data_IF_608994158159
#
_entry.id   IF_608994158159
#
_cell.length_a   1.000
_cell.length_b   1.000
_cell.length_c   1.000
_cell.angle_alpha   90.00
_cell.angle_beta   90.00
_cell.angle_gamma   90.00
#
_symmetry.space_group_name_H-M   'P 1'
#
loop_
_entity.id
_entity.type
_entity.pdbx_description
1 polymer ?
#
# COMPACT_ATOMS: atom_id res chain seq x y z
N UNK A 1 -9.06 17.65 0.67
CA UNK A 1 -9.95 17.67 2.04
C UNK A 1 -8.84 18.92 2.66
N UNK A 2 -9.51 19.87 3.24
CA UNK A 2 -8.95 21.19 3.94
C UNK A 2 -9.73 21.36 5.45
N UNK A 3 -8.65 21.47 6.18
CA UNK A 3 -8.83 22.34 7.62
C UNK A 3 -9.56 21.00 8.23
N UNK A 4 -8.63 20.20 7.99
CA UNK A 4 -9.35 18.82 9.04
C UNK A 4 -7.80 18.08 9.42
N UNK A 5 -7.89 17.35 11.17
CA UNK A 5 -7.03 17.14 11.89
C UNK A 5 -7.32 15.33 11.48
N UNK A 6 -6.51 14.88 11.01
CA UNK A 6 -5.57 13.27 10.24
C UNK A 6 -4.73 12.78 11.04
N UNK A 7 -4.93 11.02 11.39
CA UNK A 7 -4.26 10.73 11.13
C UNK A 7 -3.60 9.35 10.52
N UNK A 8 -2.46 9.46 10.08
CA UNK A 8 -1.70 8.39 9.76
C UNK A 8 -0.63 7.82 10.31
N UNK A 9 -0.95 6.79 10.17
CA UNK A 9 -0.94 5.51 11.18
C UNK A 9 0.39 4.60 9.80
N UNK A 10 1.50 4.54 10.35
CA UNK A 10 2.35 3.82 9.66
C UNK A 10 3.28 5.36 8.49
N UNK A 11 2.90 6.53 8.52
CA UNK A 11 2.90 8.06 7.91
C UNK A 11 4.52 8.14 7.64
N UNK A 12 5.42 7.54 8.06
CA UNK A 12 6.86 7.82 8.05
C UNK A 12 7.11 6.39 6.74
N UNK A 13 6.14 5.63 6.42
CA UNK A 13 6.35 4.29 5.48
C UNK A 13 6.35 5.00 3.95
N UNK A 14 6.26 3.85 3.27
CA UNK A 14 6.90 3.83 1.99
C UNK A 14 5.01 4.56 1.57
N UNK A 15 3.94 3.59 1.94
CA UNK A 15 2.79 4.67 1.07
C UNK A 15 2.52 5.81 2.39
N UNK A 16 2.20 5.98 3.28
CA UNK A 16 1.94 6.77 4.35
C UNK A 16 3.00 7.95 3.70
N UNK A 17 3.84 7.73 3.92
CA UNK A 17 4.62 9.22 3.66
C UNK A 17 4.08 10.29 2.38
N UNK A 18 3.53 9.26 1.28
CA UNK A 18 2.62 9.56 0.24
C UNK A 18 1.50 10.43 0.71
N UNK A 19 0.51 9.72 1.18
CA UNK A 19 -0.92 9.93 1.74
C UNK A 19 -0.63 11.76 2.95
N UNK A 20 0.31 11.44 3.98
CA UNK A 20 1.21 12.29 4.54
C UNK A 20 1.51 14.19 3.44
N UNK A 21 2.35 13.27 2.67
CA UNK A 21 2.28 14.27 1.79
C UNK A 21 1.00 15.02 1.21
N UNK A 22 0.21 14.11 0.45
CA UNK A 22 -0.65 14.76 -0.22
C UNK A 22 -1.61 15.63 0.76
N UNK A 23 -1.36 15.32 2.06
CA UNK A 23 -3.14 16.34 2.77
C UNK A 23 -2.08 17.58 3.70
N UNK A 24 -0.66 17.55 3.56
CA UNK A 24 -0.10 18.64 4.64
C UNK A 24 -0.21 19.85 3.95
N UNK A 25 -0.79 20.39 3.05
CA UNK A 25 -0.73 21.53 2.55
C UNK A 25 -1.92 21.88 3.44
N UNK A 26 -3.04 21.64 3.62
CA UNK A 26 -4.48 22.37 4.01
C UNK A 26 -4.59 21.23 5.14
N UNK A 27 -4.14 20.54 5.98
CA UNK A 27 -4.53 20.47 7.16
C UNK A 27 -3.38 19.97 8.31
N UNK A 28 -4.07 19.71 9.36
CA UNK A 28 -3.02 18.92 10.76
C UNK A 28 -2.48 17.61 10.36
N UNK A 29 -1.45 16.91 10.19
CA UNK A 29 -1.20 15.84 10.27
C UNK A 29 -0.45 15.09 11.61
N UNK A 30 -1.02 14.29 12.44
CA UNK A 30 -0.62 13.62 13.26
C UNK A 30 -0.10 12.13 12.62
N UNK A 31 1.20 11.84 12.87
CA UNK A 31 1.75 10.55 12.25
C UNK A 31 1.70 9.64 13.39
N UNK A 32 1.69 8.22 13.46
CA UNK A 32 1.77 7.34 14.60
C UNK A 32 2.88 6.19 13.34
N UNK A 33 3.95 5.98 14.13
CA UNK A 33 5.15 5.07 13.17
C UNK A 33 6.27 4.78 13.99
N UNK A 34 6.49 3.38 14.48
CA UNK A 34 7.27 2.97 15.34
C UNK A 34 8.86 3.13 14.73
N UNK A 35 9.10 3.15 13.65
CA UNK A 35 10.27 3.56 12.71
C UNK A 35 10.68 1.85 12.59
N UNK A 36 10.17 1.23 12.47
CA UNK A 36 10.69 -0.51 11.92
C UNK A 36 11.17 -0.40 10.52
N UNK A 37 10.30 0.09 9.60
CA UNK A 37 10.56 0.21 8.43
C UNK A 37 10.56 2.02 7.96
N UNK A 38 10.03 2.49 8.80
CA UNK A 38 9.30 3.74 8.36
C UNK A 38 10.74 5.06 8.62
N UNK A 39 10.86 5.99 7.67
CA UNK A 39 11.90 7.02 7.87
C UNK A 39 11.54 8.26 8.10
N UNK A 40 12.27 9.05 9.08
CA UNK A 40 12.36 10.54 9.08
C UNK A 40 12.53 10.96 7.60
N UNK A 41 13.35 10.82 7.02
CA UNK A 41 13.79 10.92 5.72
C UNK A 41 12.41 11.45 4.63
N UNK A 42 11.69 10.76 4.68
CA UNK A 42 10.54 10.31 3.52
C UNK A 42 9.97 11.65 3.72
N UNK A 43 9.73 12.39 5.36
CA UNK A 43 9.07 13.36 5.30
C UNK A 43 9.84 14.93 5.56
N UNK A 44 11.06 14.53 5.24
CA UNK A 44 11.71 15.74 5.69
C UNK A 44 11.39 17.27 5.02
N UNK A 45 11.64 16.88 3.58
CA UNK A 45 10.98 17.73 2.78
C UNK A 45 9.17 18.46 2.93
N UNK A 46 9.03 18.18 3.47
CA UNK A 46 7.74 18.84 3.77
C UNK A 46 7.14 19.57 5.06
N UNK A 47 6.56 20.78 4.87
CA UNK A 47 6.27 22.09 6.00
C UNK A 47 6.05 21.22 7.23
N UNK A 48 6.89 21.06 8.31
CA UNK A 48 7.02 20.78 9.50
C UNK A 48 6.23 21.10 10.56
N UNK A 49 5.83 22.21 10.70
CA UNK A 49 4.60 22.88 11.28
C UNK A 49 3.43 22.36 11.35
N UNK A 50 2.75 21.78 10.50
CA UNK A 50 1.57 20.97 10.73
C UNK A 50 1.33 19.92 10.96
N UNK A 51 2.73 19.34 11.02
CA UNK A 51 3.20 17.51 11.23
C UNK A 51 3.80 17.62 12.84
N UNK A 52 2.80 16.13 13.10
CA UNK A 52 3.08 16.05 14.67
C UNK A 52 3.17 14.49 14.76
N UNK A 53 4.52 14.29 15.07
CA UNK A 53 5.68 12.98 14.91
C UNK A 53 5.27 11.85 16.25
N UNK A 54 4.15 11.01 16.40
CA UNK A 54 3.93 10.07 17.69
C UNK A 54 4.62 8.67 17.31
N UNK A 55 6.07 8.81 18.17
CA UNK A 55 6.64 7.41 18.03
C UNK A 55 6.21 6.74 18.67
N UNK A 56 5.52 5.14 18.19
CA UNK A 56 5.31 4.09 19.41
C UNK A 56 4.91 3.38 18.07
N UNK A 57 4.52 2.03 18.64
CA UNK A 57 3.84 0.86 18.07
C UNK A 57 2.11 1.23 18.13
N UNK A 58 0.87 1.14 17.29
CA UNK A 58 0.03 1.53 17.07
C UNK A 58 -0.80 0.11 18.31
N UNK A 59 0.07 -1.26 18.77
CA UNK A 59 -0.34 -1.94 19.47
C UNK A 59 0.08 -1.66 21.15
N UNK A 60 0.40 -0.79 21.40
CA UNK A 60 1.45 0.11 22.56
C UNK A 60 1.10 1.40 23.25
N UNK A 61 0.63 2.40 22.03
CA UNK A 61 0.09 3.74 22.22
C UNK A 61 -1.11 3.60 22.80
N UNK A 62 -1.46 4.69 23.48
CA UNK A 62 -2.89 4.76 24.28
C UNK A 62 -3.63 5.56 22.87
N UNK A 63 -3.87 4.99 21.69
CA UNK A 63 -4.34 5.60 20.90
C UNK A 63 -5.61 6.25 20.37
N UNK A 64 -6.62 6.40 22.00
CA UNK A 64 -7.61 7.37 22.01
C UNK A 64 -7.25 8.67 22.30
N UNK A 65 -6.59 9.09 23.05
CA UNK A 65 -6.01 9.73 23.89
C UNK A 65 -5.27 10.96 22.24
N UNK A 66 -4.73 10.15 21.25
CA UNK A 66 -4.11 10.27 20.11
C UNK A 66 -5.21 11.04 19.40
N UNK A 67 -6.21 10.34 18.92
CA UNK A 67 -7.05 10.26 18.59
C UNK A 67 -8.75 11.10 18.86
N UNK A 68 -8.25 11.66 19.87
CA UNK A 68 -9.11 13.22 20.51
C UNK A 68 -9.04 14.38 19.72
N UNK A 69 -10.00 14.74 19.03
CA UNK A 69 -10.11 15.58 18.45
C UNK A 69 -9.53 15.66 17.18
N UNK A 70 -9.52 14.07 16.40
CA UNK A 70 -9.21 14.46 14.96
C UNK A 70 -10.47 13.23 14.05
N UNK A 71 -10.75 13.79 13.17
CA UNK A 71 -11.53 13.74 12.16
C UNK A 71 -11.72 12.38 11.03
N UNK A 72 -10.28 12.44 11.12
CA UNK A 72 -9.91 11.07 10.09
C UNK A 72 -8.98 10.07 10.08
N UNK A 73 -8.64 8.60 9.82
CA UNK A 73 -7.60 7.96 9.84
C UNK A 73 -7.32 7.51 8.57
N UNK A 74 -6.40 7.57 8.56
CA UNK A 74 -5.72 6.62 7.42
C UNK A 74 -4.19 5.59 8.15
N UNK A 75 -5.34 4.43 8.02
CA UNK A 75 -4.47 3.29 8.52
C UNK A 75 -3.52 2.52 7.64
N UNK A 76 -2.46 2.66 7.79
CA UNK A 76 -1.21 2.22 6.88
C UNK A 76 0.02 1.39 7.72
N UNK A 77 -0.36 1.51 9.21
CA UNK A 77 0.43 0.71 9.69
C UNK A 77 0.38 -0.71 9.71
N UNK A 78 1.65 -1.85 9.33
CA UNK A 78 1.11 -2.67 9.15
C UNK A 78 2.78 -3.45 8.89
N UNK A 79 2.94 -4.81 9.22
CA UNK A 79 3.93 -5.72 8.73
C UNK A 79 3.40 -6.01 7.18
N UNK A 80 4.30 -6.12 6.48
CA UNK A 80 3.43 -5.98 4.85
C UNK A 80 4.25 -6.76 4.29
N UNK A 81 5.47 -8.05 4.60
CA UNK A 81 6.00 -8.69 3.52
C UNK A 81 5.42 -10.00 3.93
N UNK A 82 4.73 -10.92 2.60
CA UNK A 82 4.41 -11.95 2.58
C UNK A 82 5.59 -13.16 3.15
N UNK A 83 6.70 -13.53 2.74
CA UNK A 83 7.82 -14.29 3.00
C UNK A 83 7.91 -14.26 4.22
N UNK A 84 7.75 -12.87 5.17
CA UNK A 84 8.38 -12.89 6.84
C UNK A 84 7.12 -13.40 7.54
N UNK A 85 5.72 -13.16 7.10
CA UNK A 85 4.62 -13.56 7.77
C UNK A 85 4.50 -14.75 7.45
N UNK A 86 5.07 -16.17 7.06
CA UNK A 86 5.15 -17.48 7.36
C UNK A 86 6.03 -17.46 8.56
N UNK A 87 7.40 -16.77 8.33
CA UNK A 87 8.31 -17.02 9.29
C UNK A 87 8.35 -16.77 10.71
N UNK A 88 6.91 -15.54 11.06
CA UNK A 88 6.53 -14.75 12.20
C UNK A 88 5.00 -14.38 11.85
N UNK A 89 4.22 -15.71 12.19
CA UNK A 89 2.67 -15.41 12.02
C UNK A 89 2.22 -14.96 12.85
N UNK A 90 2.53 -15.17 14.71
CA UNK A 90 2.18 -14.77 15.49
C UNK A 90 2.02 -13.04 15.68
N UNK A 91 3.61 -12.21 15.60
CA UNK A 91 3.85 -10.79 15.16
C UNK A 91 2.75 -10.72 14.10
N UNK A 92 2.94 -10.79 13.25
CA UNK A 92 1.94 -10.37 12.30
C UNK A 92 0.60 -10.44 12.71
N UNK A 93 0.06 -11.45 13.43
CA UNK A 93 -1.39 -11.08 13.71
C UNK A 93 -1.57 -10.01 14.84
N UNK A 94 -0.33 -10.34 15.54
CA UNK A 94 -0.54 -9.36 16.81
C UNK A 94 -0.44 -7.71 16.37
N UNK A 95 0.28 -7.66 15.37
CA UNK A 95 0.41 -6.22 14.99
C UNK A 95 -1.03 -5.62 14.31
N UNK A 96 -0.72 -6.83 13.04
CA UNK A 96 -1.73 -6.27 11.97
C UNK A 96 -3.18 -6.32 12.59
N UNK A 97 -3.65 -7.35 13.03
CA UNK A 97 -5.09 -7.68 13.61
C UNK A 97 -5.20 -6.65 14.66
N UNK A 98 -4.41 -7.24 15.74
CA UNK A 98 -4.34 -6.84 16.80
C UNK A 98 -4.33 -5.45 16.64
N UNK A 99 -3.67 -4.49 16.42
CA UNK A 99 -3.36 -3.32 16.13
C UNK A 99 -4.50 -2.33 15.32
N UNK A 100 -4.62 -3.26 14.02
CA UNK A 100 -5.96 -2.36 13.30
C UNK A 100 -7.44 -2.69 14.47
N UNK A 101 -7.78 -3.42 15.12
CA UNK A 101 -8.44 -3.72 16.34
C UNK A 101 -8.48 -2.30 17.17
N UNK A 102 -7.29 -1.82 17.69
CA UNK A 102 -7.13 -0.84 18.43
C UNK A 102 -7.19 0.05 17.98
N UNK A 103 -6.72 0.60 16.48
CA UNK A 103 -7.28 1.61 15.93
C UNK A 103 -8.91 2.06 15.88
N UNK A 104 -9.64 0.82 15.38
CA UNK A 104 -11.42 0.93 15.56
C UNK A 104 -11.75 0.85 16.11
N UNK A 105 -10.75 0.54 17.66
CA UNK A 105 -11.90 0.93 18.78
C UNK A 105 -11.65 1.95 19.55
N UNK A 106 -10.45 2.90 19.11
CA UNK A 106 -10.02 4.29 19.70
C UNK A 106 -10.94 5.10 18.63
N UNK A 107 -11.22 4.72 17.22
CA UNK A 107 -11.42 5.66 16.13
C UNK A 107 -13.15 5.59 16.60
N UNK A 108 -13.90 4.96 16.97
CA UNK A 108 -15.05 4.51 17.86
C UNK A 108 -15.15 5.61 18.57
N UNK A 109 -14.42 5.42 19.91
CA UNK A 109 -14.11 6.29 21.13
C UNK A 109 -13.94 7.49 21.07
N UNK A 110 -13.83 8.29 20.23
CA UNK A 110 -13.12 9.31 19.30
C UNK A 110 -13.91 10.38 18.62
N UNK A 111 -15.31 9.38 18.50
CA UNK A 111 -15.62 9.73 17.19
C UNK A 111 -15.56 10.34 15.73
N UNK A 112 -14.43 9.85 15.53
CA UNK A 112 -13.60 10.00 14.30
C UNK A 112 -14.82 9.61 13.03
N UNK A 113 -14.81 10.40 12.28
CA UNK A 113 -15.49 10.37 11.08
C UNK A 113 -15.75 9.28 9.70
N UNK A 114 -14.50 9.03 9.61
CA UNK A 114 -14.03 7.62 8.49
C UNK A 114 -12.46 7.14 9.27
N UNK A 115 -12.43 6.07 9.11
CA UNK A 115 -11.29 5.05 9.05
C UNK A 115 -11.14 4.62 7.55
N UNK A 116 -10.01 4.84 6.66
CA UNK A 116 -9.62 4.38 5.27
C UNK A 116 -8.39 3.29 5.95
N UNK A 117 -8.24 2.11 5.57
CA UNK A 117 -7.51 1.22 5.81
C UNK A 117 -6.94 0.39 4.63
N UNK A 118 -5.07 0.74 4.42
CA UNK A 118 -4.23 -0.49 4.11
C UNK A 118 -5.03 -1.90 3.74
N UNK A 119 -5.80 -2.67 2.83
CA UNK A 119 -6.08 -3.95 2.29
C UNK A 119 -4.58 -4.63 1.30
N UNK A 120 -5.24 -5.13 0.82
CA UNK A 120 -4.05 -6.38 -0.07
C UNK A 120 -4.84 -6.90 -1.16
N UNK A 121 -4.63 -6.96 -2.53
CA UNK A 121 -4.71 -8.26 -3.73
C UNK A 121 -4.49 -9.30 -2.83
N UNK A 122 -3.28 -9.40 -2.16
CA UNK A 122 -2.87 -10.81 -1.57
C UNK A 122 -4.22 -11.59 -0.85
N UNK A 123 -5.41 -11.01 -0.45
CA UNK A 123 -6.15 -11.74 -0.05
C UNK A 123 -6.87 -12.61 -1.17
N UNK A 124 -7.00 -12.45 -2.06
CA UNK A 124 -7.60 -13.56 -3.68
C UNK A 124 -7.20 -14.50 -3.61
N UNK A 125 -5.87 -14.98 -2.85
CA UNK A 125 -5.18 -15.50 -3.52
C UNK A 125 -4.89 -15.81 -4.77
N UNK A 126 -4.71 -17.33 -5.40
CA UNK A 126 -4.82 -17.79 -6.57
C UNK A 126 -5.72 -18.21 -7.31
N UNK A 127 -6.58 -17.31 -8.42
CA UNK A 127 -7.70 -17.16 -9.54
C UNK A 127 -7.41 -17.35 -10.44
N UNK A 128 -8.26 -17.96 -11.00
CA UNK A 128 -8.30 -18.17 -12.70
C UNK A 128 -9.35 -16.97 -13.47
N UNK A 129 -10.34 -16.68 -12.66
CA UNK A 129 -11.31 -15.53 -12.75
C UNK A 129 -10.72 -13.90 -12.95
N UNK A 130 -10.08 -13.45 -14.29
CA UNK A 130 -9.92 -12.41 -14.52
C UNK A 130 -10.48 -11.29 -15.18
N UNK A 131 -10.98 -9.91 -15.51
CA UNK A 131 -9.74 -9.16 -14.04
C UNK A 131 -10.58 -9.73 -12.64
N UNK A 132 -9.95 -9.21 -11.50
CA UNK A 132 -10.44 -9.60 -10.43
C UNK A 132 -11.42 -8.89 -9.54
N UNK A 133 -12.48 -8.89 -9.43
CA UNK A 133 -13.86 -7.94 -8.68
C UNK A 133 -13.87 -8.05 -7.24
N UNK A 134 -14.27 -7.04 -6.38
CA UNK A 134 -14.74 -6.92 -4.56
C UNK A 134 -15.08 -8.13 -4.18
N UNK A 135 -16.20 -8.70 -5.43
CA UNK A 135 -17.05 -9.42 -5.12
C UNK A 135 -16.66 -11.27 -5.43
N UNK A 136 -15.61 -11.35 -5.79
CA UNK A 136 -15.02 -12.44 -5.96
C UNK A 136 -14.43 -12.89 -4.59
N UNK A 137 -14.40 -14.48 -4.63
CA UNK A 137 -13.94 -14.87 -3.19
C UNK A 137 -13.06 -14.98 -2.75
N UNK A 138 -12.48 -14.80 -1.91
CA UNK A 138 -11.02 -14.46 -0.91
C UNK A 138 -10.64 -15.84 -0.48
N UNK A 139 -9.12 -16.54 -0.82
CA UNK A 139 -8.77 -17.57 -0.43
C UNK A 139 -7.31 -17.31 -0.15
N UNK A 140 -7.02 -16.69 1.44
CA UNK A 140 -6.00 -15.95 1.58
C UNK A 140 -4.77 -17.07 1.81
N UNK A 141 -3.44 -17.20 0.96
CA UNK A 141 -2.46 -18.24 0.95
C UNK A 141 -0.96 -18.17 2.24
N UNK A 142 -1.55 -17.13 2.65
CA UNK A 142 -0.18 -16.68 3.25
C UNK A 142 -0.55 -16.16 5.08
N UNK A 143 0.00 -16.14 6.06
CA UNK A 143 -0.52 -15.51 7.31
C UNK A 143 -0.69 -14.06 6.98
N UNK A 144 0.32 -12.91 5.96
CA UNK A 144 0.25 -11.72 5.59
C UNK A 144 -1.41 -11.94 5.20
N UNK A 145 -1.60 -12.22 4.18
CA UNK A 145 -3.13 -12.76 3.75
C UNK A 145 -4.19 -12.30 4.45
N UNK A 146 -4.26 -13.40 5.18
CA UNK A 146 -5.19 -13.49 6.92
C UNK A 146 -5.41 -12.58 7.06
N UNK A 147 -4.39 -11.71 8.04
CA UNK A 147 -4.23 -10.83 8.84
C UNK A 147 -5.23 -9.85 7.61
N UNK A 148 -4.92 -9.37 6.33
CA UNK A 148 -5.49 -8.46 6.30
C UNK A 148 -7.57 -8.42 5.79
N UNK A 149 -7.08 -9.95 5.39
CA UNK A 149 -8.70 -10.26 5.13
C UNK A 149 -9.96 -10.56 6.36
N UNK A 150 -8.80 -10.72 8.03
CA UNK A 150 -9.38 -10.49 9.12
C UNK A 150 -9.96 -8.93 9.46
N UNK A 151 -8.49 -7.96 9.15
CA UNK A 151 -8.60 -6.62 9.20
C UNK A 151 -10.39 -5.92 8.61
N UNK A 152 -10.43 -6.74 7.33
CA UNK A 152 -11.75 -6.01 6.27
C UNK A 152 -12.65 -6.57 7.20
N UNK A 153 -12.81 -7.52 8.27
CA UNK A 153 -13.83 -8.11 8.41
C UNK A 153 -14.26 -7.44 9.67
N UNK A 154 -13.12 -6.95 10.34
CA UNK A 154 -13.18 -6.16 11.31
C UNK A 154 -13.79 -4.58 11.04
N UNK A 155 -13.46 -3.82 9.75
CA UNK A 155 -14.13 -2.70 9.13
C UNK A 155 -15.36 -3.09 8.79
N UNK A 156 -15.63 -3.84 8.49
CA UNK A 156 -17.12 -4.10 7.86
C UNK A 156 -18.23 -4.56 9.30
N UNK A 157 -17.60 -5.11 10.06
CA UNK A 157 -18.22 -5.27 11.58
C UNK A 157 -18.43 -4.12 12.13
N UNK A 158 -17.19 -3.19 12.77
CA UNK A 158 -17.56 -1.76 13.34
C UNK A 158 -18.27 -1.32 12.11
N UNK A 159 -18.56 -1.23 11.38
CA UNK A 159 -19.59 -0.48 10.38
C UNK A 159 -20.82 -0.43 10.37
N UNK A 160 -21.08 -2.08 10.60
CA UNK A 160 -22.47 -2.47 10.66
C UNK A 160 -22.62 -2.21 12.17
N UNK A 161 -21.71 -2.60 13.47
CA UNK A 161 -22.33 -2.65 14.64
C UNK A 161 -22.27 -1.35 15.32
N UNK A 162 -21.46 -0.52 15.71
CA UNK A 162 -21.12 0.87 16.19
C UNK A 162 -21.89 2.03 15.18
N UNK A 163 -21.69 2.26 13.86
CA UNK A 163 -21.69 3.02 12.73
C UNK A 163 -20.87 3.79 12.35
N UNK A 164 -19.46 3.42 12.93
CA UNK A 164 -18.29 4.02 12.03
C UNK A 164 -18.08 3.57 10.42
N UNK A 165 -17.85 4.90 9.82
CA UNK A 165 -17.40 4.87 8.44
C UNK A 165 -16.24 4.28 8.23
N UNK A 166 -15.91 2.75 7.43
CA UNK A 166 -14.87 2.21 7.14
C UNK A 166 -14.57 2.22 5.98
N UNK A 167 -13.56 2.43 5.19
CA UNK A 167 -13.49 1.43 3.72
C UNK A 167 -11.78 0.74 4.09
N UNK A 168 -11.68 -0.43 3.48
CA UNK A 168 -11.02 -1.29 3.12
C UNK A 168 -10.29 -0.94 1.83
N UNK A 169 -9.35 -0.49 1.50
CA UNK A 169 -8.40 -0.47 0.16
C UNK A 169 -6.93 -1.34 -0.04
N UNK A 170 -7.65 -2.88 -1.60
CA UNK A 170 -6.74 -3.76 -2.18
C UNK A 170 -5.75 -3.18 -2.77
N UNK A 171 -5.01 -3.23 -1.99
CA UNK A 171 -3.67 -2.45 -2.92
C UNK A 171 -3.07 -3.58 -4.25
N UNK A 172 -3.32 -3.29 -5.13
CA UNK A 172 -2.21 -4.30 -6.23
C UNK A 172 -1.01 -3.75 -6.01
N UNK A 173 -0.18 -3.92 -7.38
CA UNK A 173 1.22 -4.13 -6.81
C UNK A 173 1.79 -2.74 -7.06
N UNK A 174 1.98 -2.01 -5.79
CA UNK A 174 2.20 -0.49 -5.82
C UNK A 174 3.72 -0.50 -5.69
N UNK A 175 4.06 0.59 -6.40
CA UNK A 175 5.21 1.26 -7.21
C UNK A 175 5.55 3.14 -6.71
N UNK A 176 7.00 3.17 -6.23
CA UNK A 176 7.38 4.74 -6.48
C UNK A 176 8.19 4.75 -5.49
N UNK A 177 8.33 6.05 -5.76
CA UNK A 177 9.81 6.65 -4.51
C UNK A 177 9.61 6.31 -3.07
N UNK A 178 10.22 6.18 -2.65
CA UNK A 178 10.51 5.47 -1.14
C UNK A 178 10.37 4.12 -0.98
N UNK A 179 9.84 3.21 -2.00
CA UNK A 179 10.03 1.95 -1.84
C UNK A 179 11.08 1.74 -1.42
N UNK A 180 11.48 0.75 -0.44
CA UNK A 180 12.57 0.15 0.42
C UNK A 180 13.33 -0.78 -0.97
N UNK A 181 14.64 -0.61 -1.18
CA UNK A 181 15.15 -1.52 -2.09
C UNK A 181 16.20 -2.65 -1.37
N UNK A 182 16.30 -2.20 -0.11
CA UNK A 182 17.22 -3.32 0.85
C UNK A 182 16.45 -4.31 1.05
N UNK A 183 15.56 -4.60 1.57
CA UNK A 183 14.54 -5.27 1.62
C UNK A 183 14.47 -6.62 1.19
N UNK A 184 14.82 -7.58 2.45
CA UNK A 184 15.21 -9.04 1.94
C UNK A 184 14.29 -9.66 0.81
N UNK A 185 12.86 -9.20 0.80
CA UNK A 185 11.68 -9.38 0.51
C UNK A 185 11.11 -8.16 -0.90
N UNK A 186 12.14 -7.40 -1.21
CA UNK A 186 12.02 -5.92 -2.16
C UNK A 186 11.51 -6.38 -3.22
N UNK A 187 10.17 -5.95 -3.36
CA UNK A 187 9.33 -5.85 -4.85
C UNK A 187 9.90 -6.17 -6.35
N UNK A 188 9.34 -6.45 -7.31
CA UNK A 188 10.19 -6.66 -8.19
C UNK A 188 10.73 -5.09 -9.37
N UNK A 189 10.02 -4.29 -9.06
CA UNK A 189 10.28 -3.18 -9.50
C UNK A 189 11.62 -2.51 -9.20
N UNK A 190 11.93 -2.17 -7.75
CA UNK A 190 12.69 -1.76 -6.99
C UNK A 190 14.27 -2.79 -7.31
N UNK A 191 14.23 -4.28 -7.18
CA UNK A 191 14.78 -4.66 -7.48
C UNK A 191 15.57 -4.98 -8.95
N UNK A 192 14.78 -5.20 -9.91
CA UNK A 192 15.05 -4.68 -11.18
C UNK A 192 15.79 -3.62 -11.84
N UNK A 193 15.50 -2.29 -10.95
CA UNK A 193 16.13 -0.94 -10.96
C UNK A 193 17.07 -1.04 -10.77
N UNK A 194 17.86 -1.49 -9.67
CA UNK A 194 19.00 -1.86 -9.03
C UNK A 194 19.67 -2.65 -9.75
N UNK A 195 19.38 -4.07 -10.32
CA UNK A 195 20.40 -4.44 -11.16
C UNK A 195 21.12 -4.01 -12.45
N UNK A 196 19.76 -3.27 -13.18
CA UNK A 196 19.89 -2.63 -14.20
C UNK A 196 21.03 -1.31 -14.47
N UNK A 197 20.90 -0.48 -13.46
CA UNK A 197 21.45 0.57 -12.52
C UNK A 197 23.18 -0.45 -12.78
N UNK A 198 23.32 -1.41 -11.90
CA UNK A 198 24.93 -1.71 -11.93
C UNK A 198 24.98 -2.94 -12.99
N UNK A 199 24.23 -2.61 -13.89
CA UNK A 199 25.33 -3.51 -15.22
C UNK A 199 24.66 -5.32 -14.75
N UNK A 200 23.80 -5.24 -13.77
CA UNK A 200 24.04 -6.97 -13.34
C UNK A 200 22.06 -7.11 -13.86
N UNK A 201 22.17 -8.63 -14.28
CA UNK A 201 21.13 -9.48 -14.99
C UNK A 201 19.95 -9.38 -14.01
N UNK A 202 18.76 -8.65 -14.41
CA UNK A 202 17.72 -8.71 -13.48
C UNK A 202 17.29 -10.40 -13.70
N UNK A 203 17.01 -10.74 -12.38
CA UNK A 203 16.99 -12.53 -12.13
C UNK A 203 14.82 -12.32 -12.13
N UNK A 204 14.84 -12.75 -13.31
CA UNK A 204 13.37 -13.22 -13.73
C UNK A 204 12.77 -14.63 -13.12
N UNK A 205 12.06 -14.82 -12.15
CA UNK A 205 11.64 -16.33 -12.06
C UNK A 205 10.26 -17.03 -13.10
N UNK A 206 10.73 -17.87 -13.67
CA UNK A 206 9.86 -18.50 -14.64
C UNK A 206 9.97 -17.72 -16.19
N UNK A 207 8.89 -17.74 -17.10
CA UNK A 207 9.35 -17.72 -17.98
C UNK A 207 9.52 -15.65 -18.34
N UNK A 208 8.82 -15.14 -17.06
CA UNK A 208 9.06 -13.85 -17.45
C UNK A 208 7.24 -13.32 -18.01
N UNK A 209 6.71 -14.52 -18.25
CA UNK A 209 4.92 -13.88 -19.24
C UNK A 209 3.79 -13.47 -17.43
N UNK A 210 4.60 -14.22 -16.31
CA UNK A 210 3.46 -13.78 -15.29
C UNK A 210 2.93 -12.43 -15.54
N UNK A 211 1.96 -11.85 -14.92
CA UNK A 211 1.46 -10.34 -15.17
C UNK A 211 1.18 -10.10 -13.42
N UNK A 212 1.12 -8.61 -13.76
CA UNK A 212 1.18 -7.72 -12.55
C UNK A 212 0.45 -6.60 -12.79
N UNK A 213 -0.85 -5.96 -12.11
CA UNK A 213 -1.37 -4.92 -12.06
C UNK A 213 -0.41 -4.06 -11.50
N UNK A 214 0.64 -3.20 -11.81
CA UNK A 214 1.30 -2.11 -11.05
C UNK A 214 0.27 -0.90 -11.07
N UNK A 215 0.21 -0.03 -9.67
CA UNK A 215 -0.16 1.00 -9.54
C UNK A 215 1.11 2.05 -8.55
N UNK A 216 0.79 3.19 -8.91
CA UNK A 216 1.84 4.37 -8.63
C UNK A 216 1.01 4.46 -7.45
N UNK A 217 2.38 5.11 -6.39
CA UNK A 217 2.47 5.17 -5.22
C UNK A 217 1.43 6.41 -4.78
N UNK A 218 1.48 7.75 -6.07
CA UNK A 218 0.90 8.83 -5.71
C UNK A 218 -0.60 8.45 -5.92
N UNK A 219 -1.07 7.64 -7.08
CA UNK A 219 -2.60 7.38 -6.74
C UNK A 219 -2.87 6.60 -5.97
N UNK A 220 -2.23 5.69 -5.37
CA UNK A 220 -2.73 4.90 -3.75
C UNK A 220 -3.26 6.16 -2.93
N UNK A 221 -2.41 7.27 -2.76
CA UNK A 221 -2.35 8.37 -1.68
C UNK A 221 -3.58 8.69 -2.16
N UNK A 222 -3.91 9.30 -3.51
CA UNK A 222 -5.09 10.06 -3.94
C UNK A 222 -5.93 9.60 -3.86
N UNK A 223 -6.26 7.55 -3.98
CA UNK A 223 -7.19 6.38 -3.65
C UNK A 223 -7.59 7.13 -2.13
N UNK A 224 -6.74 7.25 -1.05
CA UNK A 224 -7.14 7.28 0.23
C UNK A 224 -7.69 8.37 0.56
N UNK A 225 -7.49 9.63 -0.66
CA UNK A 225 -7.88 10.90 -0.11
C UNK A 225 -9.60 11.01 -0.53
N UNK A 226 -9.36 10.44 -1.64
CA UNK A 226 -10.79 10.36 -2.80
C UNK A 226 -11.86 9.12 -2.14
N UNK A 227 -11.03 8.45 -1.44
CA UNK A 227 -12.45 7.31 -0.69
C UNK A 227 -12.79 7.87 0.77
N UNK A 228 -11.80 8.55 1.47
CA UNK A 228 -11.95 9.54 2.60
C UNK A 228 -13.13 10.37 2.32
N UNK A 229 -12.69 11.06 0.98
CA UNK A 229 -13.77 12.77 0.91
C UNK A 229 -15.18 12.16 0.60
N UNK A 230 -15.27 10.78 -0.06
CA UNK A 230 -16.74 10.51 -0.86
C UNK A 230 -17.49 10.06 0.10
N UNK A 231 -18.53 9.63 0.09
CA UNK A 231 -19.74 8.86 1.15
C UNK A 231 -19.66 7.51 0.84
N UNK A 232 -18.36 7.09 -0.07
CA UNK A 232 -17.97 5.39 0.19
C UNK A 232 -17.57 4.51 1.24
N UNK A 233 -18.19 3.27 1.38
CA UNK A 233 -17.58 2.18 2.22
C UNK A 233 -17.73 1.25 1.92
N UNK A 234 -16.53 0.26 2.67
CA UNK A 234 -16.58 -0.87 2.47
C UNK A 234 -15.34 -1.57 1.92
N UNK A 235 -15.03 -2.19 0.46
CA UNK A 235 -13.76 -2.82 0.18
C UNK A 235 -13.72 -1.91 -1.34
N UNK A 236 -12.53 -1.66 -1.62
CA UNK A 236 -12.17 -1.04 -2.91
C UNK A 236 -10.91 -1.86 -3.79
N UNK A 237 -10.96 -2.35 -4.93
CA UNK A 237 -9.76 -2.51 -5.81
C UNK A 237 -9.25 -1.02 -6.22
N UNK A 238 -7.52 -1.32 -6.00
CA UNK A 238 -7.24 0.23 -6.10
C UNK A 238 -5.55 -0.26 -6.74
N UNK A 239 -5.85 -0.18 -8.10
CA UNK A 239 -5.20 -0.68 -9.08
C UNK A 239 -5.56 0.21 -10.45
N UNK A 240 -4.64 -0.02 -11.73
CA UNK A 240 -4.90 0.48 -13.13
C UNK A 240 -5.75 -0.20 -13.74
N UNK A 241 -6.10 -1.48 -13.72
CA UNK A 241 -6.79 -2.25 -13.99
C UNK A 241 -5.91 -2.96 -15.67
N UNK A 242 -5.04 -3.09 -15.56
CA UNK A 242 -3.98 -3.26 -16.72
C UNK A 242 -3.06 -4.47 -15.73
N UNK A 243 -3.03 -5.26 -17.18
CA UNK A 243 -2.00 -6.42 -16.92
C UNK A 243 -0.66 -5.90 -17.70
N UNK A 244 0.66 -6.51 -16.57
CA UNK A 244 1.71 -5.80 -17.65
C UNK A 244 2.67 -7.34 -17.05
N UNK A 245 3.22 -8.02 -18.25
CA UNK A 245 4.32 -8.90 -18.06
C UNK A 245 5.67 -8.50 -17.21
N UNK A 246 6.15 -9.23 -16.76
CA UNK A 246 7.48 -9.57 -16.10
C UNK A 246 8.90 -8.56 -17.31
N UNK A 247 8.78 -9.50 -18.29
CA UNK A 247 9.56 -9.00 -19.21
C UNK A 247 9.35 -7.97 -19.87
N UNK A 248 7.90 -7.32 -19.81
CA UNK A 248 7.43 -6.20 -20.33
C UNK A 248 7.90 -4.72 -19.55
N UNK A 249 8.04 -5.00 -18.23
CA UNK A 249 8.72 -4.31 -17.21
C UNK A 249 9.91 -3.95 -17.30
N UNK A 250 10.75 -5.28 -17.31
CA UNK A 250 12.01 -5.13 -17.63
C UNK A 250 12.73 -4.22 -18.76
N UNK A 251 11.65 -4.62 -19.98
CA UNK A 251 12.16 -3.90 -20.96
C UNK A 251 11.81 -2.54 -20.43
N UNK A 252 10.75 -1.76 -20.36
CA UNK A 252 10.58 -0.85 -19.86
C UNK A 252 11.31 0.08 -18.91
N UNK A 253 11.70 -0.59 -18.08
CA UNK A 253 13.11 -0.28 -17.00
C UNK A 253 14.16 0.61 -17.58
N UNK A 254 14.54 -0.72 -18.58
CA UNK A 254 15.89 -0.61 -19.88
C UNK A 254 16.03 0.94 -20.71
N UNK A 255 14.65 0.57 -21.11
CA UNK A 255 14.40 1.85 -22.00
C UNK A 255 14.18 3.42 -21.00
N UNK A 256 13.87 3.26 -20.00
CA UNK A 256 13.83 4.38 -18.75
C UNK A 256 15.18 4.95 -18.61
N UNK A 257 16.13 3.64 -18.08
CA UNK A 257 17.34 3.59 -18.10
C UNK A 257 18.40 4.26 -19.06
N UNK A 258 17.97 4.36 -20.20
CA UNK A 258 18.81 3.96 -21.27
C UNK A 258 20.08 2.98 -21.78
N UNK A 259 19.26 2.01 -21.28
CA UNK A 259 20.20 0.74 -20.82
C UNK A 259 19.71 -0.30 -21.62
N UNK A 260 20.60 -1.25 -21.98
CA UNK A 260 20.15 -2.80 -22.52
C UNK A 260 20.78 -4.01 -22.04
N UNK A 261 20.05 -4.44 -20.79
CA UNK A 261 20.60 -5.41 -19.57
C UNK A 261 19.73 -6.40 -19.85
N UNK A 262 20.46 -7.46 -20.83
CA UNK A 262 19.40 -8.58 -20.38
C UNK A 262 18.85 -9.21 -19.26
N UNK A 263 17.90 -9.95 -19.03
CA UNK A 263 17.47 -10.72 -17.74
C UNK A 263 17.94 -12.08 -17.73
N UNK A 264 18.53 -12.65 -16.44
CA UNK A 264 18.65 -14.04 -16.52
C UNK A 264 17.30 -15.07 -16.09
N UNK A 265 17.02 -16.04 -16.40
CA UNK A 265 15.91 -16.84 -15.77
C UNK A 265 16.13 -17.74 -15.23
N UNK A 266 15.50 -17.79 -14.06
CA UNK A 266 15.42 -18.87 -12.61
C UNK A 266 14.24 -19.95 -12.67
N UNK A 267 14.01 -21.35 -12.35
CA UNK A 267 12.89 -21.58 -12.08
C UNK A 267 11.78 -20.91 -11.50
N UNK A 268 10.34 -21.36 -11.95
CA UNK A 268 9.33 -20.51 -11.17
C UNK A 268 9.28 -20.72 -9.82
N UNK A 269 9.01 -19.74 -8.85
CA UNK A 269 8.71 -19.66 -7.40
C UNK A 269 7.92 -20.60 -7.00
N UNK A 270 7.51 -21.25 -6.40
CA UNK A 270 6.74 -22.21 -5.76
C UNK A 270 5.38 -21.02 -5.81
N UNK A 271 4.42 -21.32 -5.33
CA UNK A 271 2.85 -20.74 -5.12
C UNK A 271 3.23 -19.00 -5.85
N UNK A 272 3.80 -18.82 -6.93
CA UNK A 272 3.61 -17.84 -7.64
C UNK A 272 2.49 -17.63 -8.50
N UNK A 273 1.87 -16.60 -8.13
CA UNK A 273 0.53 -16.28 -8.76
C UNK A 273 0.99 -16.05 -10.48
N UNK A 274 0.42 -16.30 -11.64
CA UNK A 274 0.95 -16.48 -12.41
C UNK A 274 0.06 -15.31 -13.37
N UNK A 275 -1.46 -14.93 -13.18
CA UNK A 275 -1.58 -13.51 -13.55
C UNK A 275 -2.81 -12.67 -12.47
N UNK A 276 -2.69 -11.50 -12.12
CA UNK A 276 -3.30 -11.13 -11.32
C UNK A 276 -3.48 -9.64 -11.94
N UNK A 277 -4.60 -8.98 -12.15
CA UNK A 277 -4.90 -7.62 -12.21
C UNK A 277 -6.61 -7.34 -11.77
N UNK A 278 -6.96 -6.34 -11.59
CA UNK A 278 -8.14 -5.84 -11.23
C UNK A 278 -9.56 -5.51 -11.75
N UNK A 279 -10.53 -5.71 -11.61
CA UNK A 279 -11.84 -4.98 -11.70
C UNK A 279 -11.60 -3.96 -11.06
N UNK A 280 -11.34 -2.62 -11.74
CA UNK A 280 -11.74 -1.47 -10.80
C UNK A 280 -12.61 -0.82 -11.44
N UNK A 281 -14.04 -1.46 -11.84
CA UNK A 281 -14.84 -0.68 -12.01
C UNK A 281 -15.85 0.11 -10.77
N UNK A 282 -15.46 -0.85 -9.26
CA UNK A 282 -16.03 -0.06 -8.19
C UNK A 282 -15.45 1.08 -7.53
N UNK A 283 -14.17 1.55 -8.05
CA UNK A 283 -13.25 2.51 -7.64
C UNK A 283 -13.70 3.90 -8.92
N UNK A 284 -13.97 3.47 -9.93
CA UNK A 284 -14.69 4.38 -11.15
C UNK A 284 -16.07 4.77 -10.95
N UNK A 285 -16.96 3.81 -10.13
CA UNK A 285 -17.94 4.62 -9.94
C UNK A 285 -18.47 5.24 -8.76
N UNK A 286 -17.08 5.40 -8.08
CA UNK A 286 -16.90 6.78 -6.94
C UNK A 286 -16.55 8.37 -7.46
N UNK A 287 -15.68 8.14 -8.63
CA UNK A 287 -14.93 9.08 -9.59
C UNK A 287 -13.63 8.64 -8.93
N UNK A 288 -12.87 7.47 -8.76
CA UNK A 288 -11.67 7.34 -8.95
C UNK A 288 -11.11 6.63 -9.98
N UNK A 289 -10.37 7.66 -10.90
CA UNK A 289 -9.93 7.07 -12.11
C UNK A 289 -8.51 7.68 -12.47
N UNK A 290 -7.29 7.24 -12.10
CA UNK A 290 -6.17 7.62 -12.00
C UNK A 290 -5.35 7.36 -13.54
N UNK A 291 -4.73 8.35 -14.17
CA UNK A 291 -4.12 8.55 -15.27
C UNK A 291 -3.69 7.37 -15.19
N UNK A 292 -2.95 6.78 -16.84
CA UNK A 292 -2.20 5.55 -16.53
C UNK A 292 -0.73 5.74 -17.22
N UNK A 293 0.35 6.80 -16.43
CA UNK A 293 1.30 6.90 -17.65
C UNK A 293 2.67 6.28 -16.84
N UNK A 294 2.74 5.07 -16.97
CA UNK A 294 3.58 3.78 -16.40
C UNK A 294 4.80 4.24 -16.75
N UNK A 295 5.21 4.82 -17.68
CA UNK A 295 6.65 5.20 -18.04
C UNK A 295 7.54 6.03 -17.55
N UNK A 296 6.09 7.38 -17.56
CA UNK A 296 6.84 8.48 -16.65
C UNK A 296 6.77 8.27 -14.99
N UNK A 297 5.71 7.53 -14.50
CA UNK A 297 5.90 7.10 -13.29
C UNK A 297 7.24 5.88 -12.78
N UNK A 298 7.65 5.02 -13.78
CA UNK A 298 8.35 4.94 -13.39
C UNK A 298 9.67 5.59 -13.49
N UNK A 299 9.80 6.53 -14.58
CA UNK A 299 11.22 7.15 -14.64
C UNK A 299 11.16 8.05 -13.38
N UNK A 300 9.68 8.76 -12.50
CA UNK A 300 9.93 9.57 -11.49
C UNK A 300 10.75 8.83 -10.23
N UNK A 301 10.24 7.13 -10.43
CA UNK A 301 10.90 6.17 -9.69
C UNK A 301 12.48 5.78 -9.59
N UNK A 302 12.81 5.72 -10.55
CA UNK A 302 14.33 5.50 -11.20
C UNK A 302 14.77 6.66 -10.70
N UNK A 303 14.51 7.56 -10.67
CA UNK A 303 15.00 9.33 -10.74
C UNK A 303 15.42 9.81 -8.79
N UNK A 304 14.41 8.90 -8.19
CA UNK A 304 14.57 9.10 -6.82
C UNK A 304 15.82 7.62 -6.33
N UNK A 305 15.31 6.80 -7.10
CA UNK A 305 16.65 5.51 -6.70
C UNK A 305 17.89 6.09 -7.37
N UNK A 306 18.41 6.88 -8.29
CA UNK A 306 19.78 7.32 -8.53
C UNK A 306 19.77 8.52 -7.73
N UNK A 307 18.98 9.47 -7.11
CA UNK A 307 19.42 10.62 -6.65
C UNK A 307 19.22 11.92 -7.32
N UNK A 308 19.23 11.61 -8.62
CA UNK A 308 18.46 13.00 -9.11
C UNK A 308 17.47 13.42 -9.22
N UNK A 309 16.73 13.94 -8.21
CA UNK A 309 15.92 15.06 -7.83
C UNK A 309 16.08 16.10 -7.95
#
# INVERSE_FOLDING_TARGET
MKDKKVVVTGGLGFIGSHITESLIEENEVTIIDDMSTGKLENIAHLPQENIDVVKGSITELNLKAIFDDKDYVFHEAAMASVPESVELPEEYNYVNVGGTLKVLLAARDTDVEKVVMASSSAVYGETEKLPISEEDPIDPMSPYAVTKATDELYCNAFRKVYGIQTAALRYFNVFGPRQDINSQYAAAIPNFIHAILHNEKPVIYGDGEQTRDFIYVKHVADANIHVCESSAAGIFNIALGRSTSINTLVKIINEVLGKNVAPCYEDPRQGDIKHSFADVSKARSIGFNPEDDFKAELGETVKWFTGEN
#
